data_IF_483876173860
#
_entry.id   IF_483876173860
#
_cell.length_a   1.000
_cell.length_b   1.000
_cell.length_c   1.000
_cell.angle_alpha   90.00
_cell.angle_beta   90.00
_cell.angle_gamma   90.00
#
_symmetry.space_group_name_H-M   'P 1'
#
loop_
_entity.id
_entity.type
_entity.pdbx_description
1 polymer ?
#
# COMPACT_ATOMS: atom_id res chain seq x y z
N UNK A 1 19.06 32.48 -21.43
CA UNK A 1 18.29 34.14 -22.02
C UNK A 1 18.04 35.03 -20.93
N UNK A 2 18.30 36.45 -21.44
CA UNK A 2 17.85 36.96 -19.93
C UNK A 2 16.85 37.15 -19.49
N UNK A 3 16.46 37.52 -18.13
CA UNK A 3 15.21 37.73 -17.07
C UNK A 3 15.18 39.18 -17.53
N UNK A 4 14.21 39.85 -17.41
CA UNK A 4 13.94 41.83 -17.39
C UNK A 4 13.22 41.80 -15.68
N UNK A 5 14.15 42.45 -15.15
CA UNK A 5 13.25 42.85 -14.17
C UNK A 5 13.12 44.70 -13.97
N UNK A 6 11.95 44.75 -13.95
CA UNK A 6 11.50 45.98 -13.94
C UNK A 6 11.34 46.37 -12.86
N UNK A 7 12.04 47.20 -12.11
CA UNK A 7 12.09 47.97 -10.69
C UNK A 7 11.08 49.16 -11.05
N UNK A 8 10.24 49.37 -10.63
CA UNK A 8 9.61 51.08 -10.22
C UNK A 8 9.85 51.40 -8.76
N UNK A 9 11.09 52.53 -8.13
CA UNK A 9 10.71 53.19 -6.72
C UNK A 9 9.79 54.03 -7.25
N UNK A 10 9.09 54.37 -6.19
CA UNK A 10 8.41 55.57 -6.22
C UNK A 10 8.34 55.79 -4.42
N UNK A 11 9.46 57.00 -3.92
CA UNK A 11 9.44 57.59 -2.91
C UNK A 11 8.24 58.25 -2.05
N UNK A 12 8.17 58.33 -1.07
CA UNK A 12 7.29 59.13 -0.70
C UNK A 12 7.46 59.01 1.24
N UNK A 13 8.01 59.72 1.70
CA UNK A 13 8.25 60.09 3.23
C UNK A 13 7.56 60.67 3.64
N UNK A 14 6.72 60.10 4.68
CA UNK A 14 5.91 60.75 5.90
C UNK A 14 6.11 60.00 7.11
N UNK A 15 6.33 59.79 8.70
CA UNK A 15 7.03 58.94 9.59
C UNK A 15 5.58 58.96 10.48
N UNK A 16 5.76 57.48 10.58
CA UNK A 16 5.40 56.85 12.48
C UNK A 16 5.22 55.61 12.51
N UNK A 17 5.40 55.13 13.08
CA UNK A 17 5.90 54.22 13.68
C UNK A 17 5.03 52.60 12.64
N UNK A 18 5.54 52.11 12.20
CA UNK A 18 5.86 50.71 11.46
C UNK A 18 5.37 49.70 12.47
N UNK A 19 4.24 48.73 13.13
CA UNK A 19 4.27 47.32 13.41
C UNK A 19 4.19 46.35 11.95
N UNK A 20 5.20 45.88 11.92
CA UNK A 20 6.18 44.84 10.92
C UNK A 20 4.68 43.75 11.56
N UNK A 21 3.86 44.01 10.80
CA UNK A 21 2.61 42.54 10.52
C UNK A 21 3.79 41.93 9.30
N UNK A 22 4.40 40.72 9.85
CA UNK A 22 4.95 39.96 8.65
C UNK A 22 3.73 39.32 8.04
N UNK A 23 2.79 40.00 6.76
CA UNK A 23 2.27 39.35 5.74
C UNK A 23 3.23 37.89 5.49
N UNK A 24 2.58 37.10 6.18
CA UNK A 24 3.35 35.47 5.46
C UNK A 24 2.37 35.24 4.45
N UNK A 25 2.65 35.72 3.42
CA UNK A 25 1.83 35.20 2.01
C UNK A 25 2.17 33.81 2.16
N UNK A 26 0.80 32.87 2.57
CA UNK A 26 1.05 31.59 1.89
C UNK A 26 1.56 31.12 0.54
N UNK A 27 2.30 30.71 0.13
CA UNK A 27 2.44 30.66 -1.06
C UNK A 27 2.19 29.28 -0.99
N UNK A 28 0.98 29.26 -1.72
CA UNK A 28 0.30 27.94 -2.47
C UNK A 28 1.26 27.78 -3.71
N UNK A 29 1.54 26.58 -3.70
CA UNK A 29 2.67 25.54 -4.91
C UNK A 29 2.48 24.64 -4.84
N UNK A 30 1.61 23.67 -6.35
CA UNK A 30 1.53 22.45 -6.65
C UNK A 30 2.43 22.19 -7.64
N UNK A 31 3.23 20.68 -7.40
CA UNK A 31 4.10 20.56 -8.43
C UNK A 31 4.16 19.47 -9.36
N UNK A 32 4.75 18.92 -10.34
CA UNK A 32 5.34 17.72 -10.52
C UNK A 32 6.71 17.61 -10.79
N UNK A 33 6.70 15.98 -10.39
CA UNK A 33 7.86 15.44 -10.53
C UNK A 33 8.30 14.42 -10.90
N UNK A 34 8.85 13.82 -12.01
CA UNK A 34 9.14 12.71 -12.79
C UNK A 34 10.37 12.07 -12.46
N UNK A 35 10.56 12.15 -11.28
CA UNK A 35 11.74 11.51 -10.77
C UNK A 35 11.44 11.43 -9.36
N UNK A 36 12.39 10.03 -8.83
CA UNK A 36 12.20 10.14 -6.78
C UNK A 36 13.65 10.87 -6.36
N UNK A 37 14.30 11.39 -7.11
CA UNK A 37 15.48 12.46 -6.49
C UNK A 37 15.02 13.58 -5.88
N UNK A 38 14.01 14.22 -6.96
CA UNK A 38 13.18 15.62 -6.72
C UNK A 38 12.49 15.13 -5.62
N UNK A 39 12.13 14.30 -5.59
CA UNK A 39 10.96 14.02 -4.52
C UNK A 39 11.76 14.25 -3.27
N UNK A 40 12.77 13.52 -3.23
CA UNK A 40 13.61 13.16 -2.02
C UNK A 40 13.95 14.51 -1.38
N UNK A 41 14.65 15.51 -2.60
CA UNK A 41 15.37 16.50 -2.01
C UNK A 41 13.80 17.29 -1.52
N UNK A 42 12.66 17.53 -1.72
CA UNK A 42 11.88 17.93 -1.25
C UNK A 42 10.89 17.81 0.18
N UNK A 43 10.73 16.52 -0.11
CA UNK A 43 10.15 15.80 1.14
C UNK A 43 11.27 15.35 2.30
N UNK A 44 12.33 15.33 2.32
CA UNK A 44 13.15 14.77 2.74
C UNK A 44 13.01 13.17 3.39
N UNK A 45 12.85 13.34 4.71
CA UNK A 45 12.62 12.04 5.95
C UNK A 45 11.47 11.97 5.77
N UNK A 46 10.61 13.23 5.53
CA UNK A 46 9.03 13.14 5.87
C UNK A 46 8.11 11.45 5.29
N UNK A 47 8.66 11.04 3.56
CA UNK A 47 8.31 10.25 3.72
C UNK A 47 9.28 8.53 3.41
N UNK A 48 10.07 8.84 4.93
CA UNK A 48 10.88 7.50 5.16
C UNK A 48 9.95 6.98 6.33
N UNK A 49 10.71 6.01 6.46
CA UNK A 49 10.17 5.06 7.86
C UNK A 49 9.63 5.68 8.94
N UNK A 50 10.23 6.39 9.15
CA UNK A 50 10.13 7.75 10.73
C UNK A 50 9.18 8.12 10.73
N UNK A 51 8.28 8.85 9.64
CA UNK A 51 7.41 9.27 9.67
C UNK A 51 6.02 8.20 8.91
N UNK A 52 6.17 7.81 7.84
CA UNK A 52 5.30 6.81 7.66
C UNK A 52 5.09 5.52 7.91
N UNK A 53 4.38 5.24 8.82
CA UNK A 53 4.16 4.14 9.35
C UNK A 53 3.50 2.25 8.44
N UNK A 54 2.56 3.41 7.74
CA UNK A 54 2.66 1.99 5.97
C UNK A 54 3.58 2.18 5.34
N UNK A 55 4.08 0.92 5.21
CA UNK A 55 5.38 -0.30 4.34
C UNK A 55 4.82 0.80 2.90
N UNK A 56 3.79 0.74 2.09
CA UNK A 56 3.14 1.54 1.48
C UNK A 56 3.48 2.60 0.86
N UNK A 57 3.31 3.79 1.79
CA UNK A 57 3.36 4.88 1.76
C UNK A 57 4.85 5.44 1.95
N UNK A 58 6.01 4.92 2.28
CA UNK A 58 6.98 4.81 1.68
C UNK A 58 7.77 5.50 0.83
N UNK A 59 8.61 5.55 0.49
CA UNK A 59 9.50 6.67 -0.69
C UNK A 59 10.31 5.44 -1.26
N UNK A 60 10.81 4.67 0.08
CA UNK A 60 11.71 3.34 -0.35
C UNK A 60 10.97 2.28 -1.24
N UNK A 61 9.99 2.17 -0.58
CA UNK A 61 8.85 0.90 -1.28
C UNK A 61 8.20 1.27 -2.61
N UNK A 62 8.04 2.49 -2.42
CA UNK A 62 7.68 3.15 -3.96
C UNK A 62 8.48 3.61 -5.42
N UNK A 63 9.70 4.10 -5.07
CA UNK A 63 10.94 4.00 -5.54
C UNK A 63 11.57 2.56 -6.11
N UNK A 64 11.64 1.67 -5.31
CA UNK A 64 11.87 0.18 -5.29
C UNK A 64 10.97 -0.51 -6.49
N UNK A 65 9.50 -0.39 -6.48
CA UNK A 65 8.58 -0.94 -6.56
C UNK A 65 8.70 0.02 -8.65
N UNK A 66 8.99 1.16 -8.17
CA UNK A 66 9.37 1.61 -9.91
C UNK A 66 10.36 1.09 -10.69
N UNK A 67 11.07 1.00 -10.33
CA UNK A 67 12.52 0.87 -10.48
C UNK A 67 12.75 -0.81 -10.64
N UNK A 68 12.42 -1.54 -10.16
CA UNK A 68 12.25 -3.16 -10.20
C UNK A 68 10.73 -3.88 -11.22
N UNK A 69 10.02 -3.18 -10.81
CA UNK A 69 8.71 -3.86 -11.15
C UNK A 69 7.80 -3.26 -12.54
N UNK A 70 8.38 -1.97 -12.66
CA UNK A 70 7.18 -1.05 -13.56
C UNK A 70 8.74 0.11 -14.12
N UNK A 71 9.52 -0.83 -14.42
CA UNK A 71 10.88 0.26 -15.35
C UNK A 71 9.96 0.93 -16.27
N UNK A 72 9.67 0.08 -17.19
CA UNK A 72 8.77 1.11 -18.72
C UNK A 72 8.10 1.71 -18.69
N UNK A 73 7.25 1.72 -17.23
CA UNK A 73 6.42 2.98 -16.73
C UNK A 73 7.12 4.33 -16.43
N UNK A 74 6.61 5.76 -16.76
CA UNK A 74 7.24 6.57 -16.14
C UNK A 74 6.08 7.25 -15.25
N UNK A 75 6.82 7.55 -14.58
CA UNK A 75 6.03 8.24 -13.16
C UNK A 75 5.76 9.55 -13.68
N UNK A 76 4.31 9.79 -12.59
CA UNK A 76 3.92 11.31 -12.58
C UNK A 76 3.54 11.22 -10.85
N UNK A 77 4.94 12.32 -10.26
CA UNK A 77 4.22 12.36 -8.69
C UNK A 77 3.70 13.62 -8.93
N UNK A 78 2.94 13.75 -7.68
CA UNK A 78 1.99 15.20 -7.67
C UNK A 78 2.56 15.72 -6.69
N UNK A 79 2.15 17.30 -6.33
CA UNK A 79 2.76 17.00 -4.87
C UNK A 79 1.59 18.79 -4.65
N UNK A 80 1.67 18.92 -3.30
CA UNK A 80 0.02 19.80 -3.13
C UNK A 80 0.64 20.41 -1.54
N UNK A 81 0.93 21.42 -1.37
CA UNK A 81 1.15 22.27 -0.29
C UNK A 81 0.30 23.49 -0.08
N UNK A 82 0.37 23.97 1.48
CA UNK A 82 -0.20 25.25 1.77
C UNK A 82 -0.12 25.12 3.43
N UNK A 83 0.72 26.05 3.17
CA UNK A 83 1.61 26.20 4.64
C UNK A 83 2.69 25.36 4.89
N UNK A 84 2.92 24.36 5.99
CA UNK A 84 3.30 23.82 6.23
C UNK A 84 2.86 22.06 5.65
N UNK A 85 1.44 22.25 5.43
CA UNK A 85 0.85 20.93 4.70
C UNK A 85 0.94 20.54 3.71
N UNK A 86 1.26 19.38 3.66
CA UNK A 86 1.68 19.11 2.22
C UNK A 86 0.90 17.64 2.25
N UNK A 87 0.78 17.10 0.86
CA UNK A 87 0.25 15.86 0.11
C UNK A 87 0.36 15.40 -1.09
N UNK A 88 1.20 14.07 -1.20
CA UNK A 88 1.77 13.80 -2.80
C UNK A 88 0.94 12.86 -2.97
N UNK A 89 0.49 12.16 -4.32
CA UNK A 89 0.29 11.37 -5.24
C UNK A 89 1.10 10.55 -6.03
N UNK A 90 1.21 9.58 -5.91
CA UNK A 90 2.26 8.76 -6.85
C UNK A 90 1.75 8.12 -7.94
N UNK A 91 1.63 8.05 -9.05
CA UNK A 91 1.29 8.08 -10.13
C UNK A 91 2.18 7.33 -11.24
N UNK A 92 1.30 6.51 -12.13
CA UNK A 92 2.46 6.12 -13.35
C UNK A 92 1.45 6.36 -14.64
N UNK A 93 1.98 7.08 -15.62
CA UNK A 93 1.63 6.71 -17.26
C UNK A 93 1.05 5.63 -17.52
N UNK A 94 -0.33 5.72 -18.32
CA UNK A 94 -0.86 4.25 -18.76
C UNK A 94 -0.92 4.97 -20.42
N UNK A 95 -0.94 5.40 -20.41
CA UNK A 95 -1.03 6.01 -22.11
C UNK A 95 -1.80 7.75 -21.93
N UNK A 96 -1.89 7.89 -23.22
CA UNK A 96 -1.81 9.31 -23.19
C UNK A 96 -3.07 10.29 -22.59
N UNK A 97 -2.23 11.06 -21.32
CA UNK A 97 -3.73 11.67 -20.38
C UNK A 97 -4.28 10.61 -19.65
N UNK A 98 -3.71 9.08 -19.19
CA UNK A 98 -3.82 8.12 -18.59
C UNK A 98 -3.39 7.45 -17.93
N UNK A 99 -3.46 7.74 -16.10
CA UNK A 99 -2.55 7.11 -15.57
C UNK A 99 -3.18 6.00 -14.43
N UNK A 100 -2.75 5.80 -13.81
CA UNK A 100 -2.67 4.92 -12.65
C UNK A 100 -1.94 5.27 -11.28
N UNK A 101 -2.61 4.51 -10.34
CA UNK A 101 -1.66 4.15 -9.66
C UNK A 101 -0.40 3.45 -9.56
N UNK A 102 0.49 4.21 -8.99
CA UNK A 102 1.70 3.88 -8.74
C UNK A 102 1.88 2.45 -7.78
N UNK A 103 1.36 0.99 -8.49
CA UNK A 103 1.08 0.08 -7.77
C UNK A 103 0.67 -1.16 -8.40
N UNK A 104 0.99 -2.08 -8.18
CA UNK A 104 0.97 -3.34 -8.59
C UNK A 104 0.55 -4.46 -7.79
N UNK A 105 0.37 -5.78 -7.67
CA UNK A 105 -0.23 -7.17 -6.87
C UNK A 105 0.76 -7.37 -5.56
N UNK A 106 2.01 -6.44 -4.97
CA UNK A 106 2.44 -6.73 -3.82
C UNK A 106 1.90 -5.29 -3.30
N UNK A 107 1.31 -4.13 -3.48
CA UNK A 107 0.46 -3.28 -2.55
C UNK A 107 -0.70 -3.97 -2.04
N UNK A 108 -0.72 -4.21 -0.80
CA UNK A 108 -2.08 -4.25 0.13
C UNK A 108 -3.02 -2.66 0.56
N UNK A 109 -2.10 -1.87 -0.19
CA UNK A 109 -3.26 0.09 -0.16
C UNK A 109 -2.22 0.56 -1.09
N UNK A 110 -3.21 1.44 -1.84
CA UNK A 110 -2.92 2.70 -2.13
C UNK A 110 -3.64 3.77 -2.34
N UNK A 111 -2.72 4.75 -1.26
CA UNK A 111 -3.56 6.24 -0.78
C UNK A 111 -2.66 7.55 -1.07
N UNK A 112 -3.15 8.65 -1.43
CA UNK A 112 -2.92 9.59 -1.45
C UNK A 112 -2.12 10.00 0.16
N UNK A 113 -0.32 10.52 0.30
CA UNK A 113 0.28 10.44 1.39
C UNK A 113 0.56 11.99 1.43
N UNK A 114 0.17 12.00 2.85
CA UNK A 114 0.15 13.26 4.18
C UNK A 114 1.41 13.19 4.68
N UNK A 115 2.08 14.30 4.66
CA UNK A 115 3.73 14.41 5.55
C UNK A 115 3.44 14.41 7.13
N UNK A 116 2.22 14.60 7.97
CA UNK A 116 1.63 14.42 8.89
C UNK A 116 0.63 13.98 9.13
N UNK A 117 -0.24 13.78 10.27
CA UNK A 117 -1.81 14.05 10.62
C UNK A 117 -2.75 15.39 10.85
N UNK A 118 -3.25 15.68 9.68
CA UNK A 118 -4.22 16.80 9.26
C UNK A 118 -5.34 16.50 9.63
N UNK A 119 -6.25 17.53 10.50
CA UNK A 119 -7.50 17.72 10.13
C UNK A 119 -8.29 16.77 8.84
N UNK A 120 -9.47 16.44 8.83
CA UNK A 120 -10.19 16.29 7.44
C UNK A 120 -10.26 17.63 6.19
N UNK A 121 -10.48 18.73 7.05
CA UNK A 121 -10.65 19.75 6.14
C UNK A 121 -8.97 20.36 5.42
N UNK A 122 -8.16 20.15 6.02
CA UNK A 122 -6.76 20.68 5.33
C UNK A 122 -6.48 19.28 4.54
N UNK A 123 -6.94 17.82 4.96
CA UNK A 123 -6.71 17.01 4.11
C UNK A 123 -7.73 17.16 2.42
N UNK A 124 -8.31 17.30 2.95
CA UNK A 124 -9.52 17.78 1.38
C UNK A 124 -8.75 19.00 0.68
N UNK A 125 -8.63 20.19 1.60
CA UNK A 125 -8.04 21.06 0.38
C UNK A 125 -7.10 20.32 0.06
N UNK A 126 -5.94 19.90 0.40
CA UNK A 126 -4.66 19.70 0.16
C UNK A 126 -4.95 18.24 -1.24
N UNK A 127 -5.80 17.66 -1.20
CA UNK A 127 -6.25 17.00 -2.42
C UNK A 127 -7.41 17.67 -3.44
N UNK A 128 -7.60 18.11 -2.95
CA UNK A 128 -8.32 18.92 -4.20
C UNK A 128 -7.71 19.66 -4.79
N UNK A 129 -6.86 20.39 -4.35
CA UNK A 129 -5.29 20.69 -5.16
C UNK A 129 -4.81 20.11 -6.08
N UNK A 130 -4.02 18.52 -5.42
CA UNK A 130 -3.73 17.46 -6.38
C UNK A 130 -4.70 17.46 -7.63
N UNK A 131 -5.94 17.22 -7.11
CA UNK A 131 -7.43 17.14 -8.32
C UNK A 131 -6.97 18.14 -9.37
N UNK A 132 -7.21 19.47 -9.02
CA UNK A 132 -7.01 20.37 -10.06
C UNK A 132 -5.97 20.48 -10.53
N UNK A 133 -4.52 20.35 -10.03
CA UNK A 133 -3.17 20.06 -10.68
C UNK A 133 -3.83 18.81 -12.09
N UNK A 134 -4.28 17.83 -11.65
CA UNK A 134 -4.43 16.93 -12.71
C UNK A 134 -4.81 16.96 -14.20
N UNK A 135 -5.74 17.93 -14.17
CA UNK A 135 -6.64 18.11 -15.22
C UNK A 135 -5.76 18.83 -16.41
N UNK A 136 -4.34 18.98 -15.97
CA UNK A 136 -3.43 19.71 -17.29
C UNK A 136 -2.96 18.71 -17.68
N UNK A 137 -2.62 17.66 -17.14
CA UNK A 137 -1.62 16.35 -17.36
C UNK A 137 -2.65 14.67 -17.70
N UNK A 138 -4.04 15.19 -17.03
CA UNK A 138 -4.96 13.61 -17.23
C UNK A 138 -6.11 13.77 -17.59
N UNK A 139 -6.71 12.83 -18.37
CA UNK A 139 -8.20 13.17 -18.63
C UNK A 139 -9.18 11.61 -18.04
N UNK A 140 -8.02 10.42 -17.54
CA UNK A 140 -8.52 9.74 -16.79
C UNK A 140 -7.24 9.51 -15.92
N UNK A 141 -7.80 9.21 -14.40
CA UNK A 141 -6.87 8.59 -13.77
C UNK A 141 -7.47 7.44 -12.82
N UNK A 142 -6.91 6.00 -12.58
CA UNK A 142 -7.34 4.70 -12.29
C UNK A 142 -6.56 4.70 -10.75
N UNK A 143 -6.69 4.53 -9.44
CA UNK A 143 -6.54 4.14 -8.11
C UNK A 143 -6.92 3.46 -8.04
N UNK A 144 -5.84 1.99 -7.43
CA UNK A 144 -6.38 0.86 -6.73
C UNK A 144 -5.13 -0.07 -6.01
N UNK A 145 -5.38 -0.68 -5.23
CA UNK A 145 -6.41 -0.76 -4.52
C UNK A 145 -6.29 0.36 -3.03
N UNK A 146 -7.04 1.16 -2.87
CA UNK A 146 -7.33 2.00 -2.48
C UNK A 146 -8.48 1.63 -0.76
N UNK A 147 -7.77 1.75 0.70
CA UNK A 147 -8.63 1.73 1.66
C UNK A 147 -9.69 2.68 2.32
N UNK A 148 -10.86 2.15 2.55
CA UNK A 148 -11.37 3.33 3.39
C UNK A 148 -11.57 3.65 4.78
N UNK A 149 -10.61 2.37 5.72
CA UNK A 149 -10.99 2.47 7.14
C UNK A 149 -10.06 3.75 7.81
N UNK A 150 -9.34 4.26 7.08
CA UNK A 150 -8.71 5.96 7.52
C UNK A 150 -9.57 7.25 6.27
N UNK A 151 -10.70 6.62 6.06
CA UNK A 151 -11.32 7.56 5.17
C UNK A 151 -10.53 8.09 3.59
N UNK A 152 -9.48 7.15 3.45
CA UNK A 152 -9.05 7.82 2.16
C UNK A 152 -9.33 7.60 0.89
N UNK A 153 -10.43 6.84 0.64
CA UNK A 153 -11.30 6.62 -0.57
C UNK A 153 -12.17 7.68 -0.43
N UNK A 154 -13.12 7.78 0.73
CA UNK A 154 -13.74 8.26 0.45
C UNK A 154 -13.67 9.81 0.47
N UNK A 155 -12.33 10.67 1.01
CA UNK A 155 -11.66 11.95 0.72
C UNK A 155 -11.27 12.28 -0.67
N UNK A 156 -10.63 11.26 -1.20
CA UNK A 156 -10.10 11.17 -2.64
C UNK A 156 -11.19 11.27 -3.77
N UNK A 157 -12.36 10.17 -3.57
CA UNK A 157 -13.39 10.84 -3.93
C UNK A 157 -14.04 12.32 -4.02
N UNK A 158 -14.25 13.06 -2.95
CA UNK A 158 -14.95 14.17 -2.41
C UNK A 158 -14.37 14.90 -2.97
N UNK A 159 -12.83 15.15 -2.60
CA UNK A 159 -11.66 15.82 -3.07
C UNK A 159 -11.84 16.27 -4.73
N UNK A 160 -11.75 15.52 -5.52
CA UNK A 160 -11.77 15.24 -7.18
C UNK A 160 -13.31 15.69 -7.83
N UNK A 161 -14.32 15.33 -6.75
CA UNK A 161 -15.66 15.96 -7.16
C UNK A 161 -15.48 17.22 -6.99
N UNK A 162 -15.39 17.57 -5.86
CA UNK A 162 -14.72 19.21 -5.51
C UNK A 162 -14.43 20.00 -6.39
N UNK A 163 -13.21 19.42 -7.13
CA UNK A 163 -12.73 19.96 -7.97
C UNK A 163 -13.13 19.58 -9.89
N UNK A 164 -14.58 19.27 -9.33
CA UNK A 164 -15.53 19.18 -11.30
C UNK A 164 -14.92 17.76 -12.08
N UNK A 165 -13.96 16.54 -11.17
CA UNK A 165 -14.15 15.47 -11.96
C UNK A 165 -14.99 14.80 -12.04
N UNK A 166 -15.54 14.12 -12.91
CA UNK A 166 -16.63 12.76 -12.31
C UNK A 166 -15.91 11.51 -12.14
N UNK A 167 -16.32 11.07 -11.00
CA UNK A 167 -15.94 10.26 -10.00
C UNK A 167 -16.60 8.72 -10.31
N UNK A 168 -15.95 7.50 -10.33
CA UNK A 168 -16.75 6.27 -10.04
C UNK A 168 -15.84 5.13 -9.08
N UNK A 169 -16.70 5.05 -8.00
CA UNK A 169 -16.46 4.07 -7.10
C UNK A 169 -16.63 2.48 -7.12
N UNK A 170 -16.14 1.43 -6.70
CA UNK A 170 -16.31 0.16 -6.97
C UNK A 170 -15.13 -0.27 -6.08
N UNK A 171 -15.58 -1.81 -5.75
CA UNK A 171 -15.42 -2.65 -4.68
C UNK A 171 -14.06 -3.40 -5.49
N UNK A 172 -12.73 -3.45 -5.59
CA UNK A 172 -12.14 -3.80 -6.17
C UNK A 172 -11.38 -5.46 -5.47
N UNK A 173 -11.41 -5.27 -4.22
CA UNK A 173 -10.73 -6.69 -3.76
C UNK A 173 -11.20 -7.03 -2.54
N UNK A 174 -10.87 -7.55 -2.02
CA UNK A 174 -11.56 -7.96 -0.14
C UNK A 174 -9.90 -8.01 -0.09
N UNK A 175 -9.64 -7.71 1.42
CA UNK A 175 -8.78 -8.03 2.72
C UNK A 175 -8.91 -8.31 3.55
N UNK A 176 -8.20 -9.58 4.29
CA UNK A 176 -8.65 -10.29 4.95
C UNK A 176 -7.44 -9.76 6.51
N UNK A 177 -8.06 -9.52 7.25
CA UNK A 177 -7.63 -9.33 8.82
C UNK A 177 -7.64 -9.78 10.43
N UNK A 178 -7.17 -9.94 11.11
CA UNK A 178 -6.99 -10.03 12.09
C UNK A 178 -6.44 -8.88 13.59
N UNK A 179 -7.52 -8.68 14.18
CA UNK A 179 -7.55 -7.67 15.28
C UNK A 179 -6.96 -8.71 16.15
N UNK A 180 -5.90 -8.12 16.95
CA UNK A 180 -5.39 -9.32 17.86
C UNK A 180 -5.72 -9.19 19.06
N UNK A 181 -6.58 -7.36 19.90
CA UNK A 181 -7.20 -6.85 20.72
C UNK A 181 -6.22 -7.40 22.58
N UNK A 182 -4.76 -7.68 22.34
CA UNK A 182 -4.32 -7.78 23.43
C UNK A 182 -4.34 -9.35 24.08
N UNK A 183 -4.89 -10.10 22.57
CA UNK A 183 -5.13 -11.23 23.10
C UNK A 183 -4.13 -12.27 22.76
N UNK A 184 -3.37 -13.48 23.87
CA UNK A 184 -2.46 -14.16 23.44
C UNK A 184 -2.62 -15.30 22.17
N UNK A 185 -1.72 -16.10 21.91
CA UNK A 185 -2.41 -16.95 20.98
C UNK A 185 -3.42 -17.79 20.94
N UNK A 186 -3.20 -18.23 22.61
CA UNK A 186 -3.92 -19.55 23.11
C UNK A 186 -5.45 -18.85 22.92
N UNK A 187 -5.14 -18.05 23.28
CA UNK A 187 -6.61 -17.26 23.38
C UNK A 187 -7.56 -17.10 21.75
N UNK A 188 -6.35 -16.38 20.72
CA UNK A 188 -6.93 -16.49 19.58
C UNK A 188 -7.12 -18.38 18.76
N UNK A 189 -6.41 -18.55 19.25
CA UNK A 189 -6.32 -20.21 18.68
C UNK A 189 -7.40 -20.95 19.12
N UNK A 190 -7.87 -20.97 19.98
CA UNK A 190 -9.24 -21.10 21.00
C UNK A 190 -10.61 -21.15 20.14
N UNK A 191 -10.58 -19.92 19.24
CA UNK A 191 -11.86 -19.36 18.32
C UNK A 191 -11.56 -20.38 16.70
N UNK A 192 -10.52 -20.35 16.68
CA UNK A 192 -10.32 -21.33 14.86
C UNK A 192 -11.08 -22.63 14.58
N UNK A 193 -11.56 -22.45 13.69
CA UNK A 193 -12.59 -23.58 13.13
C UNK A 193 -12.00 -25.14 13.57
N UNK A 194 -12.53 -25.76 14.27
CA UNK A 194 -12.12 -26.71 14.90
C UNK A 194 -11.42 -28.25 14.11
N UNK A 195 -11.83 -27.89 13.08
CA UNK A 195 -11.09 -29.25 12.14
C UNK A 195 -9.59 -28.15 11.66
N UNK A 196 -9.41 -27.04 11.40
CA UNK A 196 -8.01 -26.81 11.75
C UNK A 196 -7.09 -27.26 13.02
N UNK A 197 -7.91 -27.03 13.81
CA UNK A 197 -7.48 -26.83 15.24
C UNK A 197 -7.07 -28.66 15.50
N UNK A 198 -8.20 -29.78 14.87
CA UNK A 198 -7.67 -30.96 14.80
C UNK A 198 -6.81 -31.49 14.25
N UNK A 199 -6.41 -31.03 12.70
CA UNK A 199 -5.44 -31.30 11.51
C UNK A 199 -3.92 -30.78 12.16
N UNK A 200 -3.97 -29.53 12.73
CA UNK A 200 -2.66 -28.99 13.31
C UNK A 200 -2.14 -29.98 14.54
N UNK A 201 -3.25 -30.26 15.53
CA UNK A 201 -3.08 -31.61 17.20
C UNK A 201 -2.21 -32.82 16.05
N UNK A 202 -3.43 -33.41 15.12
CA UNK A 202 -2.57 -34.53 14.76
C UNK A 202 -1.63 -34.77 13.57
N UNK A 203 -1.13 -33.12 13.10
CA UNK A 203 0.21 -33.69 12.15
C UNK A 203 1.30 -32.91 13.28
N UNK A 204 1.06 -32.26 14.20
CA UNK A 204 2.17 -32.03 15.28
C UNK A 204 2.34 -33.25 16.04
N UNK A 205 1.49 -34.19 16.21
CA UNK A 205 1.98 -35.22 17.02
C UNK A 205 3.08 -36.31 15.92
N UNK A 206 3.08 -36.09 15.02
CA UNK A 206 3.96 -36.83 14.09
C UNK A 206 5.14 -36.60 14.45
N UNK A 207 5.48 -35.36 14.40
CA UNK A 207 7.20 -34.43 14.79
C UNK A 207 8.01 -34.73 13.83
N UNK A 208 7.15 -34.53 12.07
CA UNK A 208 7.83 -35.00 11.18
C UNK A 208 8.33 -33.59 10.72
N UNK A 209 8.17 -32.12 10.80
CA UNK A 209 8.31 -31.16 10.91
C UNK A 209 8.99 -30.29 11.66
N UNK A 210 9.62 -29.86 11.42
CA UNK A 210 10.28 -28.99 12.13
C UNK A 210 10.38 -27.34 11.59
N UNK A 211 10.09 -26.09 12.05
CA UNK A 211 10.00 -24.98 11.70
C UNK A 211 11.06 -23.79 12.06
N UNK A 212 11.70 -23.12 11.54
CA UNK A 212 12.22 -21.91 11.89
C UNK A 212 11.39 -20.43 11.52
N UNK A 213 12.41 -19.76 12.36
CA UNK A 213 11.89 -18.13 11.89
C UNK A 213 12.81 -17.19 11.92
N UNK A 214 13.43 -16.73 11.00
CA UNK A 214 14.67 -16.17 10.97
C UNK A 214 14.58 -15.16 10.65
N UNK A 215 14.83 -13.60 11.18
CA UNK A 215 15.09 -12.09 11.84
C UNK A 215 15.79 -11.66 10.77
N UNK A 216 16.74 -12.28 10.73
CA UNK A 216 18.06 -11.46 9.83
C UNK A 216 18.32 -12.32 8.48
N UNK A 217 18.68 -11.40 7.57
CA UNK A 217 18.61 -11.94 6.17
C UNK A 217 19.77 -12.81 5.91
N UNK A 218 19.62 -13.95 5.16
CA UNK A 218 21.15 -14.73 4.56
C UNK A 218 20.44 -15.61 3.32
N UNK A 219 21.53 -15.66 2.55
CA UNK A 219 21.28 -16.13 1.23
C UNK A 219 20.54 -17.25 0.93
N UNK A 220 21.12 -17.98 2.65
CA UNK A 220 20.99 -19.73 2.45
C UNK A 220 19.47 -19.97 2.81
N UNK A 221 19.01 -19.08 3.73
CA UNK A 221 17.12 -19.38 4.15
C UNK A 221 16.53 -18.78 2.87
N UNK A 222 16.98 -17.65 2.28
CA UNK A 222 16.44 -17.15 1.08
C UNK A 222 16.63 -18.00 -0.27
N UNK A 223 17.55 -18.29 -0.67
CA UNK A 223 16.77 -20.07 -1.40
C UNK A 223 16.31 -21.58 -1.20
N UNK A 224 15.98 -21.06 0.40
CA UNK A 224 15.58 -22.31 0.19
C UNK A 224 13.70 -21.35 0.53
N UNK A 225 13.83 -20.86 0.55
CA UNK A 225 12.32 -19.73 0.31
C UNK A 225 12.02 -19.74 -1.33
N UNK A 226 13.25 -19.68 -1.96
CA UNK A 226 12.71 -19.07 -3.19
C UNK A 226 12.40 -20.92 -3.96
N UNK A 227 13.03 -22.08 -3.36
CA UNK A 227 13.03 -23.57 -3.93
C UNK A 227 11.84 -24.04 -3.38
N UNK A 228 10.96 -23.33 -2.63
CA UNK A 228 9.98 -23.83 -2.15
C UNK A 228 8.74 -22.90 -2.82
N UNK A 229 8.86 -21.87 -3.03
CA UNK A 229 8.37 -21.28 -4.13
C UNK A 229 7.89 -21.45 -5.08
N UNK A 230 9.03 -21.84 -5.74
CA UNK A 230 9.05 -22.79 -7.55
C UNK A 230 8.46 -23.81 -7.45
N UNK A 231 8.30 -24.41 -6.29
CA UNK A 231 8.37 -25.67 -6.11
C UNK A 231 7.02 -25.85 -5.92
N UNK A 232 5.40 -24.60 -5.47
CA UNK A 232 4.83 -24.81 -5.03
C UNK A 232 3.41 -24.93 -6.30
N UNK A 233 2.02 -24.63 -5.89
CA UNK A 233 0.96 -24.39 -6.78
C UNK A 233 1.07 -23.01 -7.40
N UNK A 234 1.56 -22.27 -6.89
CA UNK A 234 2.03 -21.03 -6.95
C UNK A 234 1.96 -20.47 -8.74
N UNK A 235 1.86 -19.50 -9.26
CA UNK A 235 2.09 -19.18 -10.61
C UNK A 235 3.41 -18.57 -10.28
N UNK A 236 4.37 -18.46 -11.43
CA UNK A 236 5.56 -18.00 -10.91
C UNK A 236 5.69 -16.47 -10.75
N UNK A 237 7.00 -16.14 -9.92
CA UNK A 237 7.01 -14.74 -9.26
C UNK A 237 7.15 -13.78 -10.04
N UNK A 238 6.36 -13.06 -10.56
CA UNK A 238 7.08 -12.26 -11.27
C UNK A 238 7.70 -10.94 -11.24
N UNK A 239 8.39 -11.03 -9.91
CA UNK A 239 9.75 -10.18 -9.89
C UNK A 239 10.31 -10.50 -8.41
N UNK A 240 11.00 -11.72 -8.20
CA UNK A 240 11.93 -11.97 -7.59
C UNK A 240 12.99 -11.44 -6.96
N UNK A 241 13.40 -10.33 -7.71
CA UNK A 241 14.46 -9.12 -7.37
C UNK A 241 13.61 -8.28 -6.40
N UNK A 242 12.61 -7.73 -6.57
CA UNK A 242 12.20 -7.05 -5.86
C UNK A 242 11.40 -7.46 -4.51
N UNK A 243 11.18 -8.47 -4.30
CA UNK A 243 10.81 -9.55 -2.83
C UNK A 243 12.48 -9.82 -2.10
N UNK A 244 13.12 -10.42 -2.98
CA UNK A 244 14.53 -10.34 -2.21
C UNK A 244 15.06 -9.06 -1.71
N UNK A 245 14.84 -7.49 -2.55
CA UNK A 245 15.34 -6.62 -1.50
C UNK A 245 14.45 -5.84 -0.60
N UNK A 246 13.46 -6.53 -0.88
CA UNK A 246 12.31 -5.71 0.30
C UNK A 246 13.03 -6.70 1.38
N UNK A 247 13.18 -8.37 1.73
CA UNK A 247 13.61 -8.73 2.71
C UNK A 247 14.46 -8.32 3.30
N UNK A 248 15.61 -7.81 2.65
CA UNK A 248 17.09 -7.18 3.00
C UNK A 248 17.19 -5.98 3.59
N UNK A 249 16.20 -5.05 2.94
CA UNK A 249 16.09 -3.98 3.63
C UNK A 249 15.08 -3.85 5.17
N UNK A 250 14.28 -4.82 4.81
CA UNK A 250 13.26 -5.61 6.04
C UNK A 250 13.78 -6.36 7.60
N UNK A 251 15.05 -6.82 7.12
CA UNK A 251 15.96 -7.56 7.95
C UNK A 251 16.89 -6.64 8.34
N UNK A 252 17.17 -5.65 7.50
CA UNK A 252 17.93 -4.74 8.06
C UNK A 252 17.22 -3.45 9.17
N UNK A 253 15.87 -3.72 9.12
CA UNK A 253 15.28 -2.86 9.98
C UNK A 253 14.62 -3.37 11.20
N UNK A 254 15.03 -4.61 10.83
CA UNK A 254 14.80 -5.81 12.28
C UNK A 254 13.13 -5.93 12.24
N UNK A 255 13.14 -6.05 10.97
CA UNK A 255 11.04 -6.01 10.37
C UNK A 255 10.90 -7.75 10.12
N UNK A 256 12.10 -8.25 9.07
CA UNK A 256 11.62 -9.04 8.41
C UNK A 256 11.48 -10.80 9.58
N UNK A 257 10.30 -11.44 8.75
CA UNK A 257 10.26 -12.36 9.52
C UNK A 257 9.83 -13.78 8.24
N UNK A 258 10.89 -14.46 8.15
CA UNK A 258 11.39 -15.41 7.17
C UNK A 258 10.97 -16.96 7.91
N UNK A 259 9.60 -17.69 7.78
CA UNK A 259 9.32 -19.01 8.18
C UNK A 259 9.45 -20.08 7.39
N UNK A 260 10.62 -20.73 7.53
CA UNK A 260 10.87 -21.88 7.01
C UNK A 260 10.47 -23.13 8.01
N UNK A 261 9.78 -24.73 6.72
CA UNK A 261 9.50 -25.35 7.54
C UNK A 261 10.09 -26.57 6.53
N UNK A 262 10.70 -27.66 7.25
CA UNK A 262 11.56 -28.69 6.74
C UNK A 262 11.01 -30.17 7.36
N UNK A 263 11.01 -31.18 6.22
CA UNK A 263 11.23 -32.48 6.26
C UNK A 263 12.42 -32.93 6.18
N UNK A 264 12.96 -34.13 7.11
CA UNK A 264 14.40 -34.41 6.68
C UNK A 264 15.35 -33.86 5.91
N UNK A 265 15.21 -32.46 6.69
CA UNK A 265 16.36 -31.75 6.24
C UNK A 265 16.26 -30.85 5.04
N UNK A 266 15.05 -31.05 4.41
CA UNK A 266 14.42 -30.41 3.12
C UNK A 266 12.99 -29.34 3.52
N UNK A 267 13.46 -28.26 3.05
CA UNK A 267 12.56 -27.43 3.08
C UNK A 267 11.22 -27.67 1.97
N UNK A 268 10.41 -27.30 2.86
CA UNK A 268 8.87 -27.84 2.44
C UNK A 268 7.75 -26.71 2.10
N UNK A 269 7.64 -26.17 3.39
CA UNK A 269 7.14 -24.07 3.22
C UNK A 269 7.56 -23.21 3.78
N UNK A 270 7.42 -22.11 3.00
CA UNK A 270 8.03 -20.95 3.58
C UNK A 270 6.97 -19.84 3.41
N UNK A 271 7.74 -18.92 4.65
CA UNK A 271 6.79 -17.67 4.40
C UNK A 271 7.06 -16.30 4.59
N UNK A 272 6.79 -14.88 3.83
CA UNK A 272 7.08 -13.95 4.11
C UNK A 272 6.79 -12.94 4.70
N UNK A 273 7.20 -12.43 5.76
CA UNK A 273 6.07 -11.65 6.79
C UNK A 273 7.02 -10.53 6.50
N UNK A 274 6.85 -9.13 7.06
CA UNK A 274 6.88 -7.76 8.21
C UNK A 274 6.11 -7.66 9.15
N UNK A 275 7.10 -7.38 9.91
CA UNK A 275 6.65 -6.58 11.52
C UNK A 275 7.09 -5.52 11.86
N UNK A 276 6.48 -4.19 11.98
CA UNK A 276 5.91 -3.12 12.20
C UNK A 276 5.40 -2.34 12.96
N UNK A 277 5.29 -1.90 13.74
CA UNK A 277 4.29 -0.44 14.39
C UNK A 277 3.29 -1.44 14.66
N UNK A 278 3.05 -2.84 15.48
CA UNK A 278 2.12 -3.34 15.85
C UNK A 278 1.35 -3.96 14.63
N UNK A 279 2.13 -3.96 13.71
CA UNK A 279 1.51 -5.02 12.27
C UNK A 279 2.40 -5.63 12.02
N UNK A 280 1.91 -7.04 11.64
CA UNK A 280 2.43 -8.13 10.59
C UNK A 280 1.49 -7.84 9.48
N UNK A 281 2.37 -7.61 8.20
CA UNK A 281 2.11 -8.04 6.67
C UNK A 281 2.23 -9.68 6.44
N UNK A 282 1.20 -10.48 5.91
CA UNK A 282 1.44 -11.29 5.08
C UNK A 282 2.21 -11.41 3.50
N UNK A 283 3.44 -11.06 3.63
CA UNK A 283 3.88 -10.90 2.05
C UNK A 283 3.46 -12.37 0.86
N UNK A 284 3.91 -13.31 1.69
CA UNK A 284 3.87 -14.45 0.60
C UNK A 284 3.91 -15.70 1.41
N UNK A 285 3.23 -16.78 1.13
CA UNK A 285 3.19 -18.03 1.98
C UNK A 285 3.36 -18.99 0.69
N UNK A 286 3.77 -19.96 0.67
CA UNK A 286 4.27 -21.19 0.16
C UNK A 286 3.91 -22.36 0.78
N UNK A 287 4.07 -23.68 -0.09
CA UNK A 287 4.32 -25.02 0.12
C UNK A 287 4.48 -26.25 -0.86
N UNK A 288 5.58 -27.00 -0.70
CA UNK A 288 5.86 -27.93 -1.89
C UNK A 288 3.73 -28.93 -2.04
N UNK A 289 3.71 -29.10 -2.61
CA UNK A 289 2.48 -30.25 -2.94
C UNK A 289 2.75 -31.43 -2.78
N UNK A 290 3.93 -32.08 -2.96
CA UNK A 290 3.94 -33.72 -2.58
C UNK A 290 4.12 -33.34 -1.45
N UNK A 291 4.53 -32.40 -0.15
CA UNK A 291 4.30 -32.57 0.99
C UNK A 291 3.22 -31.98 2.16
N UNK A 292 2.14 -31.94 0.98
CA UNK A 292 0.54 -31.71 1.83
C UNK A 292 0.20 -32.46 2.82
N UNK A 293 0.56 -33.99 2.40
CA UNK A 293 -0.08 -35.04 3.66
C UNK A 293 0.57 -34.74 4.48
N UNK A 294 1.63 -33.68 4.87
CA UNK A 294 2.26 -33.65 5.89
C UNK A 294 1.58 -32.26 6.93
N UNK A 295 0.91 -31.41 5.69
CA UNK A 295 0.37 -30.11 6.61
C UNK A 295 1.51 -28.99 6.93
N UNK A 296 2.79 -28.92 5.91
CA UNK A 296 3.53 -28.39 6.40
C UNK A 296 3.23 -26.87 6.55
N UNK A 297 2.98 -26.17 6.03
CA UNK A 297 2.24 -24.78 5.07
C UNK A 297 1.36 -24.47 6.63
N UNK A 298 0.79 -25.37 6.85
CA UNK A 298 -0.30 -25.26 7.88
C UNK A 298 0.69 -24.77 9.60
N UNK A 299 1.30 -25.65 9.52
CA UNK A 299 1.93 -25.70 11.00
C UNK A 299 3.06 -24.41 11.06
N UNK A 300 3.30 -24.04 10.21
CA UNK A 300 4.24 -22.98 9.82
C UNK A 300 3.30 -21.89 10.01
N UNK A 301 2.14 -21.56 9.74
CA UNK A 301 1.10 -20.79 9.95
C UNK A 301 0.69 -21.06 11.62
N UNK A 302 0.76 -21.97 11.74
CA UNK A 302 0.68 -21.70 13.67
C UNK A 302 1.53 -21.20 14.21
N UNK A 303 3.18 -21.79 13.86
CA UNK A 303 4.39 -21.08 14.70
C UNK A 303 4.46 -19.40 14.34
N UNK A 304 4.27 -18.89 13.02
CA UNK A 304 3.77 -17.42 12.31
C UNK A 304 3.59 -16.70 13.52
N UNK A 305 2.01 -17.35 13.14
CA UNK A 305 0.84 -16.94 13.97
C UNK A 305 1.04 -16.59 15.66
N UNK A 306 1.49 -17.71 16.30
CA UNK A 306 1.91 -17.60 17.61
C UNK A 306 3.44 -16.42 17.47
N UNK A 307 4.27 -16.69 17.36
CA UNK A 307 5.29 -15.67 17.15
C UNK A 307 4.90 -14.71 16.87
N UNK A 308 4.43 -14.02 15.97
CA UNK A 308 4.07 -12.74 16.11
C UNK A 308 2.89 -12.02 16.78
N UNK A 309 1.91 -12.71 17.51
CA UNK A 309 1.42 -12.63 18.63
C UNK A 309 2.14 -12.69 19.75
N UNK A 310 2.84 -13.74 20.32
CA UNK A 310 3.36 -13.63 21.81
C UNK A 310 4.52 -13.45 21.72
N UNK A 311 5.16 -13.09 20.94
CA UNK A 311 7.00 -12.38 20.63
C UNK A 311 6.82 -11.02 20.56
N UNK A 312 6.26 -10.53 19.21
CA UNK A 312 6.21 -9.62 18.46
C UNK A 312 5.17 -8.65 19.12
N UNK A 313 4.39 -8.97 19.61
CA UNK A 313 2.74 -8.66 20.16
C UNK A 313 2.31 -7.59 19.42
N UNK A 314 2.12 -7.88 18.48
CA UNK A 314 1.01 -6.86 16.93
C UNK A 314 -0.18 -7.01 17.36
N UNK A 315 -0.87 -5.66 17.20
CA UNK A 315 -2.02 -5.23 17.30
C UNK A 315 -2.83 -5.86 15.70
N UNK A 316 -2.44 -5.73 15.13
CA UNK A 316 -2.89 -6.44 13.83
C UNK A 316 -2.10 -7.31 12.96
N UNK A 317 -3.03 -8.47 12.13
CA UNK A 317 -2.38 -8.95 11.32
C UNK A 317 -3.16 -8.93 9.87
N UNK A 318 -2.20 -8.45 8.87
CA UNK A 318 -2.78 -8.36 7.48
C UNK A 318 -2.52 -9.58 6.54
N UNK A 319 -3.83 -9.70 5.80
CA UNK A 319 -3.49 -11.04 5.10
C UNK A 319 -2.81 -10.55 3.45
N UNK A 320 -3.37 -9.72 3.45
CA UNK A 320 -2.98 -8.45 1.85
C UNK A 320 -4.50 -9.11 1.41
N UNK A 321 -4.62 -8.94 0.00
CA UNK A 321 -5.42 -8.70 -0.92
C UNK A 321 -5.73 -10.07 -1.36
N UNK A 322 -7.20 -10.41 -1.96
CA UNK A 322 -7.65 -11.32 -2.57
C UNK A 322 -8.70 -12.32 -1.17
N UNK A 323 -9.71 -13.26 -1.96
CA UNK A 323 -10.89 -13.98 -1.39
C UNK A 323 -10.70 -15.06 -1.31
N UNK A 324 -9.09 -16.06 -1.41
CA UNK A 324 -8.81 -17.09 -1.16
C UNK A 324 -9.56 -18.05 -0.13
N UNK A 325 -10.34 -18.70 -0.11
CA UNK A 325 -11.19 -19.31 1.48
C UNK A 325 -10.17 -19.72 2.25
N UNK A 326 -8.83 -20.36 2.57
CA UNK A 326 -8.11 -20.55 3.53
C UNK A 326 -7.87 -19.33 4.46
N UNK A 327 -8.01 -17.79 3.80
CA UNK A 327 -8.04 -16.68 4.72
C UNK A 327 -8.34 -16.75 6.02
N UNK A 328 -9.81 -16.92 5.32
CA UNK A 328 -10.89 -16.92 6.28
C UNK A 328 -11.06 -18.16 7.59
N UNK A 329 -10.36 -19.12 7.82
CA UNK A 329 -9.85 -19.87 8.70
C UNK A 329 -9.00 -19.40 9.75
N UNK A 330 -7.93 -18.48 9.16
CA UNK A 330 -7.04 -17.50 9.90
C UNK A 330 -8.01 -16.16 10.55
N UNK A 331 -8.17 -15.61 9.52
CA UNK A 331 -8.70 -13.97 9.65
C UNK A 331 -10.02 -14.25 10.09
N UNK A 332 -10.50 -12.94 10.95
CA UNK A 332 -11.56 -12.62 11.34
C UNK A 332 -12.64 -11.93 11.22
N UNK A 333 -11.67 -10.60 10.32
CA UNK A 333 -12.53 -9.15 9.62
C UNK A 333 -11.97 -9.41 8.41
N UNK A 334 -12.96 -8.70 6.79
CA UNK A 334 -12.65 -8.28 5.54
C UNK A 334 -12.93 -6.98 5.92
N UNK A 335 -12.27 -6.28 5.37
CA UNK A 335 -12.03 -5.20 4.77
C UNK A 335 -12.06 -5.30 3.05
N UNK A 336 -12.90 -3.85 2.73
CA UNK A 336 -13.18 -3.65 1.14
C UNK A 336 -11.95 -3.06 0.80
N UNK A 337 -10.96 -3.20 -0.13
CA UNK A 337 -10.33 -2.43 -0.60
C UNK A 337 -10.81 -1.87 -2.51
N UNK A 338 -10.76 -0.38 -2.80
CA UNK A 338 -11.64 -0.08 -3.83
C UNK A 338 -10.85 0.17 -5.12
N UNK A 339 -11.72 0.44 -5.83
CA UNK A 339 -10.75 0.73 -7.24
C UNK A 339 -11.89 2.98 -7.36
N UNK A 340 -10.95 3.76 -7.09
CA UNK A 340 -11.57 4.47 -7.78
C UNK A 340 -10.99 5.03 -9.23
N UNK A 341 -11.83 5.59 -10.53
CA UNK A 341 -11.91 5.98 -11.34
C UNK A 341 -12.20 7.34 -12.10
N UNK A 342 -11.60 8.35 -11.75
CA UNK A 342 -11.65 9.76 -12.49
C UNK A 342 -11.48 10.22 -13.64
N UNK A 343 -12.98 10.66 -14.09
CA UNK A 343 -12.73 11.31 -15.56
C UNK A 343 -12.94 13.21 -15.75
N UNK A 344 -12.02 14.01 -16.06
CA UNK A 344 -12.05 14.96 -16.79
C UNK A 344 -13.00 15.06 -17.50
N UNK A 345 -14.51 15.73 -17.53
CA UNK A 345 -15.76 16.07 -17.91
C UNK A 345 -14.96 16.92 -19.33
N UNK A 346 -14.39 17.40 -19.22
CA UNK A 346 -14.41 18.25 -20.39
C UNK A 346 -13.15 18.45 -21.24
N UNK A 347 -12.61 16.42 -21.06
CA UNK A 347 -11.93 16.11 -22.33
C UNK A 347 -13.16 15.03 -23.56
N UNK A 348 -13.27 15.30 -24.29
CA UNK A 348 -14.11 14.14 -24.85
C UNK A 348 -13.45 12.66 -24.81
N UNK A 349 -12.19 12.81 -24.47
CA UNK A 349 -11.82 11.47 -24.36
C UNK A 349 -12.61 11.32 -23.08
N UNK A 350 -12.91 11.31 -22.33
CA UNK A 350 -13.82 10.54 -21.13
C UNK A 350 -15.25 10.34 -21.60
N UNK A 351 -15.87 11.01 -22.30
CA UNK A 351 -17.13 10.96 -22.70
C UNK A 351 -17.69 9.47 -22.44
N UNK A 352 -16.90 8.44 -23.65
CA UNK A 352 -17.58 6.93 -24.16
C UNK A 352 -17.10 6.29 -22.64
N UNK A 353 -16.24 6.56 -22.06
CA UNK A 353 -15.80 6.00 -20.68
C UNK A 353 -16.71 5.84 -19.84
N UNK A 354 -17.76 7.23 -19.39
CA UNK A 354 -18.48 7.66 -18.28
C UNK A 354 -20.08 7.59 -19.00
N UNK A 355 -20.39 7.22 -20.14
CA UNK A 355 -21.51 6.69 -20.56
C UNK A 355 -21.60 5.33 -20.38
N UNK A 356 -20.44 4.44 -20.72
CA UNK A 356 -20.71 3.29 -20.33
C UNK A 356 -20.89 2.95 -18.53
N UNK A 357 -19.93 3.74 -17.87
CA UNK A 357 -20.44 3.43 -16.35
C UNK A 357 -21.68 3.84 -15.77
N UNK A 358 -22.82 4.45 -16.46
CA UNK A 358 -24.12 4.76 -16.26
C UNK A 358 -24.76 4.07 -16.72
N UNK A 359 -24.44 3.95 -18.09
CA UNK A 359 -25.15 2.61 -18.94
C UNK A 359 -24.91 1.33 -17.99
N UNK A 360 -24.22 0.76 -17.33
CA UNK A 360 -23.70 -0.50 -16.34
C UNK A 360 -24.23 -0.27 -15.05
N UNK A 361 -24.37 0.62 -14.52
CA UNK A 361 -25.25 0.81 -13.27
C UNK A 361 -26.68 0.81 -13.80
N UNK A 362 -27.09 1.34 -14.76
CA UNK A 362 -28.49 1.30 -15.52
C UNK A 362 -28.94 -0.29 -15.10
N UNK A 363 -27.70 -1.52 -16.05
CA UNK A 363 -28.05 -2.47 -16.57
C UNK A 363 -28.21 -3.10 -14.92
N UNK A 364 -27.24 -3.16 -14.34
CA UNK A 364 -27.44 -3.73 -12.36
C UNK A 364 -28.27 -3.69 -11.69
N UNK A 365 -29.47 -2.73 -12.02
CA UNK A 365 -30.45 -2.33 -11.02
C UNK A 365 -31.43 -2.58 -12.12
N UNK A 366 -31.52 -3.30 -12.88
CA UNK A 366 -32.65 -4.15 -13.70
C UNK A 366 -32.56 -5.13 -13.52
N UNK A 367 -31.24 -6.00 -13.15
CA UNK A 367 -31.37 -7.27 -12.84
C UNK A 367 -31.12 -7.92 -11.11
N UNK A 368 -31.45 -6.76 -10.53
CA UNK A 368 -32.00 -6.76 -9.12
C UNK A 368 -33.39 -6.53 -8.63
N UNK A 369 -34.14 -6.16 -9.57
CA UNK A 369 -35.86 -6.22 -9.54
C UNK A 369 -36.30 -7.35 -10.12
#
# INVERSE_FOLDING_TARGET
MQRFLIQYSIGLTYGKKSRFVTDTTLTMSSEYHSNFQSVQAIAGEKLGRSVQKSLFDRIDWLRQLHELCLPDKSPLIVHSSEGEAEAWMFLMKTGLGRHAALANWYNFTFRPIFLADYDEVTKLALLAKLAKQLKSSSHRIEITPVPDEDSAASLTERAFEQAGWIVFRSKADDNHILNVNGRTFDQYWADRPGQLRSTVRRKAKKNLVSVRIEKEFSEEDWNDYVSVYERSWKPEEGNPDFLKKLAEHEAAAGCMRLGLAYIDGEPVAAQFWTVENGEALIHKLAHIEDATKSSPGTLLSVAMFQHVIDIDHVDLIDFGTGNDGYKREWMEEVRDRYRLEFYWPNNPLSWLPILRHYASGLAGKRASL
#
